data_IF_137055190401
#
_entry.id   IF_137055190401
#
_cell.length_a   1.000
_cell.length_b   1.000
_cell.length_c   1.000
_cell.angle_alpha   90.00
_cell.angle_beta   90.00
_cell.angle_gamma   90.00
#
_symmetry.space_group_name_H-M   'P 1'
#
loop_
_entity.id
_entity.type
_entity.pdbx_description
1 polymer ?
#
# COMPACT_ATOMS: atom_id res chain seq x y z
N UNK A 1 -15.95 8.15 19.32
CA UNK A 1 -14.67 8.19 18.63
C UNK A 1 -15.53 7.69 16.84
N UNK A 2 -15.52 6.59 16.10
CA UNK A 2 -16.18 6.42 15.20
C UNK A 2 -17.64 7.11 14.76
N UNK A 3 -18.30 7.85 15.72
CA UNK A 3 -19.36 8.66 15.12
C UNK A 3 -18.62 10.01 15.23
N UNK A 4 -17.88 10.60 15.49
CA UNK A 4 -17.53 11.90 15.79
C UNK A 4 -17.43 12.40 13.56
N UNK A 5 -17.48 13.35 13.78
CA UNK A 5 -17.60 14.54 12.26
C UNK A 5 -16.30 13.59 11.35
N UNK A 6 -15.17 14.02 12.54
CA UNK A 6 -13.74 13.84 11.69
C UNK A 6 -13.55 12.06 11.25
N UNK A 7 -14.00 11.74 12.01
CA UNK A 7 -13.71 10.25 11.87
C UNK A 7 -14.48 10.08 10.34
N UNK A 8 -15.67 10.69 10.36
CA UNK A 8 -16.87 10.42 8.98
C UNK A 8 -15.86 10.92 8.01
N UNK A 9 -15.29 12.05 7.86
CA UNK A 9 -14.42 12.74 7.10
C UNK A 9 -13.16 11.61 6.17
N UNK A 10 -12.68 11.39 8.12
CA UNK A 10 -11.80 10.88 6.96
C UNK A 10 -12.15 9.37 6.43
N UNK A 11 -12.86 8.58 7.03
CA UNK A 11 -13.36 7.44 6.52
C UNK A 11 -13.61 7.71 4.74
N UNK A 12 -14.27 8.49 4.37
CA UNK A 12 -14.70 8.89 2.91
C UNK A 12 -13.49 9.03 2.11
N UNK A 13 -12.45 9.35 2.84
CA UNK A 13 -11.12 9.50 1.85
C UNK A 13 -10.09 8.07 1.94
N UNK A 14 -10.81 7.11 2.66
CA UNK A 14 -10.06 6.30 2.54
C UNK A 14 -9.92 5.32 1.20
N UNK A 15 -10.73 5.45 0.30
CA UNK A 15 -10.97 4.10 -1.09
C UNK A 15 -9.74 4.58 -1.84
N UNK A 16 -9.07 5.85 -1.47
CA UNK A 16 -7.92 6.77 -2.19
C UNK A 16 -6.64 5.72 -1.61
N UNK A 17 -6.58 5.11 -0.51
CA UNK A 17 -5.21 4.48 0.06
C UNK A 17 -5.83 2.74 0.03
N UNK A 18 -6.76 2.79 0.06
CA UNK A 18 -7.39 1.31 -0.05
C UNK A 18 -7.03 0.44 -1.20
N UNK A 19 -7.19 1.11 -2.50
CA UNK A 19 -6.72 0.69 -4.07
C UNK A 19 -5.69 0.33 -3.89
N UNK A 20 -4.63 1.43 -3.64
CA UNK A 20 -3.26 1.17 -3.66
C UNK A 20 -2.62 -0.28 -2.81
N UNK A 21 -3.11 -0.12 -1.39
CA UNK A 21 -3.16 -1.83 -0.76
C UNK A 21 -3.79 -2.49 -1.56
N UNK A 22 -4.67 -2.92 -1.90
CA UNK A 22 -5.52 -3.74 -2.56
C UNK A 22 -4.03 -3.88 -3.85
N UNK A 23 -3.87 -2.98 -4.45
CA UNK A 23 -2.64 -3.44 -6.01
C UNK A 23 -1.26 -3.98 -4.96
N UNK A 24 -1.12 -3.65 -4.45
CA UNK A 24 0.31 -3.79 -3.10
C UNK A 24 0.16 -5.06 -2.75
N UNK A 25 -1.13 -5.54 -2.29
CA UNK A 25 -1.25 -7.35 -1.80
C UNK A 25 -1.16 -7.61 -2.55
N UNK A 26 -2.47 -7.71 -3.77
CA UNK A 26 -2.67 -8.97 -5.07
C UNK A 26 -1.84 -9.04 -5.82
N UNK A 27 -1.19 -7.62 -6.63
CA UNK A 27 -0.96 -7.34 -7.79
C UNK A 27 0.44 -7.75 -7.20
N UNK A 28 1.35 -7.30 -6.55
CA UNK A 28 2.71 -7.30 -6.11
C UNK A 28 3.14 -8.12 -5.24
N UNK A 29 2.60 -9.27 -4.72
CA UNK A 29 2.57 -10.07 -3.83
C UNK A 29 3.31 -9.53 -2.10
N UNK A 30 2.70 -8.31 -2.03
CA UNK A 30 3.04 -7.67 -0.57
C UNK A 30 2.42 -8.05 0.78
N UNK A 31 1.45 -9.55 0.33
CA UNK A 31 0.88 -9.91 1.34
C UNK A 31 1.75 -11.28 1.94
N UNK A 32 1.97 -12.10 1.11
CA UNK A 32 2.77 -13.17 1.08
C UNK A 32 4.76 -12.91 2.02
N UNK A 33 4.80 -13.03 2.88
CA UNK A 33 6.14 -13.03 2.99
C UNK A 33 6.93 -13.81 2.47
N UNK A 34 8.32 -13.59 1.76
CA UNK A 34 9.15 -14.40 0.82
C UNK A 34 10.20 -14.90 1.80
N UNK A 35 10.58 -14.06 2.81
CA UNK A 35 11.32 -14.78 3.82
C UNK A 35 11.07 -14.78 5.44
N UNK A 36 11.79 -15.17 6.39
CA UNK A 36 10.94 -15.46 7.70
C UNK A 36 11.79 -14.60 8.66
N UNK A 37 10.87 -13.68 9.02
CA UNK A 37 11.51 -12.52 10.49
C UNK A 37 11.13 -11.17 9.35
N UNK A 38 11.30 -10.93 10.93
CA UNK A 38 10.84 -8.97 10.55
C UNK A 38 12.03 -8.92 9.71
N UNK A 39 12.98 -8.73 10.00
CA UNK A 39 14.04 -7.75 8.52
C UNK A 39 13.50 -8.44 7.54
N UNK A 40 13.50 -9.63 7.35
CA UNK A 40 13.04 -10.03 5.75
C UNK A 40 12.25 -9.66 5.05
N UNK A 41 10.56 -9.34 5.78
CA UNK A 41 9.40 -8.26 6.18
C UNK A 41 9.37 -7.23 5.63
N UNK A 42 10.50 -6.44 6.59
CA UNK A 42 10.61 -4.80 6.21
C UNK A 42 11.34 -4.29 4.92
N UNK A 43 12.36 -5.06 4.68
CA UNK A 43 13.35 -4.90 3.22
C UNK A 43 12.01 -5.23 2.45
N UNK A 44 11.15 -6.48 2.28
CA UNK A 44 10.03 -6.82 0.96
C UNK A 44 9.66 -5.91 0.97
N UNK A 45 8.98 -4.80 2.31
CA UNK A 45 7.90 -4.49 2.27
C UNK A 45 8.29 -2.69 1.64
N UNK A 46 9.42 -2.71 2.07
CA UNK A 46 10.27 -1.24 1.86
C UNK A 46 10.34 -1.10 -0.09
N UNK A 47 11.04 -2.43 -0.67
CA UNK A 47 11.75 -2.70 -1.69
C UNK A 47 10.12 -2.94 -3.35
N UNK A 48 8.82 -3.49 -2.39
CA UNK A 48 7.62 -3.55 -3.21
C UNK A 48 7.20 -1.98 -3.02
N UNK A 49 7.25 -1.12 -2.10
CA UNK A 49 6.71 0.07 -1.89
C UNK A 49 7.32 1.03 -3.07
N UNK A 50 8.42 0.53 -2.98
CA UNK A 50 9.43 1.24 -3.99
C UNK A 50 9.54 1.54 -5.08
N UNK A 51 9.76 -0.15 -6.10
CA UNK A 51 9.32 -0.11 -6.96
C UNK A 51 7.64 -0.22 -7.70
N UNK A 52 7.09 -0.59 -6.61
CA UNK A 52 5.67 0.00 -7.44
C UNK A 52 5.35 1.61 -7.64
N UNK A 53 5.78 2.39 -6.83
CA UNK A 53 5.91 3.81 -6.95
C UNK A 53 6.64 4.19 -7.63
N UNK A 54 7.62 3.96 -8.53
CA UNK A 54 8.61 4.00 -9.80
C UNK A 54 7.66 3.17 -11.00
N UNK A 55 7.29 2.34 -11.05
CA UNK A 55 6.64 2.06 -12.05
C UNK A 55 4.90 3.00 -12.35
N UNK A 56 4.28 3.58 -11.46
CA UNK A 56 3.34 4.12 -11.48
C UNK A 56 3.72 5.69 -12.15
N UNK A 57 4.68 6.53 -11.58
CA UNK A 57 5.71 7.50 -12.07
C UNK A 57 5.64 7.06 -13.21
N UNK A 58 6.14 6.48 -14.14
CA UNK A 58 7.24 6.25 -15.39
C UNK A 58 5.90 6.22 -16.21
N UNK A 59 4.50 5.25 -15.76
CA UNK A 59 3.49 5.12 -16.70
C UNK A 59 2.76 6.60 -16.67
N UNK A 60 2.79 7.50 -16.00
CA UNK A 60 2.60 9.10 -16.23
C UNK A 60 2.87 10.05 -16.93
N UNK A 61 4.42 9.28 -17.50
CA UNK A 61 5.20 10.21 -18.48
C UNK A 61 5.13 9.71 -19.78
N UNK A 62 4.13 8.19 -19.87
CA UNK A 62 4.05 7.69 -20.91
C UNK A 62 2.98 8.16 -21.40
#
# INVERSE_FOLDING_TARGET
>A
FQVSEYFKEKAKERYKIEAKNSELKNRHGYDVATSSGLLGMQIQGAMTIFAVNLKRILKLND
#
